data_IF_003632277050
#
_entry.id   IF_003632277050
#
_cell.length_a   1.000
_cell.length_b   1.000
_cell.length_c   1.000
_cell.angle_alpha   90.00
_cell.angle_beta   90.00
_cell.angle_gamma   90.00
#
_symmetry.space_group_name_H-M   'P 1'
#
loop_
_entity.id
_entity.type
_entity.pdbx_description
1 polymer ?
#
# COMPACT_ATOMS: atom_id res chain seq x y z
N UNK A 1 -10.88 -18.29 -10.29
CA UNK A 1 -11.61 -17.47 -10.37
C UNK A 1 -10.96 -16.37 -9.83
N UNK A 2 -9.83 -15.64 -10.39
CA UNK A 2 -8.83 -15.37 -9.69
C UNK A 2 -7.97 -13.86 -9.73
N UNK A 3 -8.70 -12.98 -10.80
CA UNK A 3 -8.05 -11.44 -10.71
C UNK A 3 -9.18 -10.82 -11.20
N UNK A 4 -9.95 -10.59 -12.18
CA UNK A 4 -10.88 -10.03 -12.55
C UNK A 4 -11.87 -9.17 -11.25
N UNK A 5 -11.95 -9.89 -9.80
CA UNK A 5 -12.39 -9.93 -8.66
C UNK A 5 -11.79 -8.53 -8.02
N UNK A 6 -10.40 -9.03 -8.05
CA UNK A 6 -9.20 -8.07 -7.40
C UNK A 6 -9.13 -6.54 -8.15
N UNK A 7 -9.32 -6.77 -9.54
CA UNK A 7 -8.96 -5.66 -10.24
C UNK A 7 -10.14 -4.53 -9.92
N UNK A 8 -11.60 -4.41 -9.46
CA UNK A 8 -12.41 -4.12 -9.16
C UNK A 8 -12.48 -3.79 -7.76
N UNK A 9 -11.84 -4.64 -6.71
CA UNK A 9 -11.77 -3.89 -5.62
C UNK A 9 -10.58 -2.86 -4.86
N UNK A 10 -10.24 -2.64 -6.19
CA UNK A 10 -8.48 -1.95 -6.11
C UNK A 10 -8.63 -0.31 -6.38
N UNK A 11 -9.72 -0.24 -6.88
CA UNK A 11 -10.15 1.39 -7.38
C UNK A 11 -10.89 1.31 -6.13
N UNK A 12 -12.09 1.44 -4.83
CA UNK A 12 -12.15 1.62 -3.89
C UNK A 12 -11.97 2.03 -2.91
N UNK A 13 -10.50 0.70 -2.68
CA UNK A 13 -9.59 0.74 -1.60
C UNK A 13 -8.41 2.41 -2.00
N UNK A 14 -8.19 1.91 -3.35
CA UNK A 14 -7.30 3.43 -3.44
C UNK A 14 -7.90 4.33 -3.06
N UNK A 15 -9.25 4.57 -3.16
CA UNK A 15 -10.28 6.13 -2.68
C UNK A 15 -10.40 6.14 -1.59
N UNK A 16 -10.35 5.09 -0.77
CA UNK A 16 -10.71 4.90 0.91
C UNK A 16 -9.60 5.86 1.60
N UNK A 17 -8.28 4.86 1.21
CA UNK A 17 -6.89 5.89 1.85
C UNK A 17 -6.70 6.68 1.11
N UNK A 18 -6.93 7.43 0.00
CA UNK A 18 -6.46 8.67 -0.01
C UNK A 18 -7.34 9.37 0.63
N UNK A 19 -8.90 9.41 0.53
CA UNK A 19 -9.08 10.08 1.73
C UNK A 19 -9.05 10.36 3.13
N UNK A 20 -8.96 9.08 3.76
CA UNK A 20 -8.64 8.65 5.23
C UNK A 20 -7.24 8.86 5.52
N UNK A 21 -6.20 9.24 4.84
CA UNK A 21 -5.24 9.77 4.80
C UNK A 21 -4.29 11.09 4.22
N UNK A 22 -5.57 11.59 3.18
CA UNK A 22 -5.72 13.08 2.82
C UNK A 22 -4.45 13.24 1.86
N UNK A 23 -4.26 12.22 1.20
CA UNK A 23 -3.09 12.14 0.03
C UNK A 23 -3.52 13.06 -1.55
N UNK A 24 -2.51 13.84 -1.55
CA UNK A 24 -2.15 14.15 -3.00
C UNK A 24 -1.45 14.69 -3.53
N UNK A 25 -1.16 15.01 -4.70
CA UNK A 25 0.31 15.10 -5.49
C UNK A 25 1.05 13.86 -5.54
N UNK A 26 2.17 13.93 -5.77
CA UNK A 26 3.26 13.10 -5.83
C UNK A 26 3.33 11.39 -5.20
N UNK A 27 2.21 11.45 -3.87
CA UNK A 27 1.96 10.31 -3.16
C UNK A 27 0.92 9.55 -3.14
N UNK A 28 0.49 9.73 -4.41
CA UNK A 28 -0.92 9.35 -4.68
C UNK A 28 -0.11 7.49 -5.47
N UNK A 29 0.61 7.79 -5.73
CA UNK A 29 1.19 6.63 -6.39
C UNK A 29 1.70 5.54 -5.16
N UNK A 30 1.71 5.95 -3.95
CA UNK A 30 2.33 5.01 -3.38
C UNK A 30 0.92 4.17 -2.37
N UNK A 31 -0.18 5.68 -1.89
CA UNK A 31 -1.33 4.72 -1.80
C UNK A 31 -1.92 4.05 -2.57
N UNK A 32 -1.81 3.89 -4.38
CA UNK A 32 -1.98 2.91 -4.70
C UNK A 32 -1.10 1.74 -4.81
N UNK A 33 -0.11 1.54 -4.57
CA UNK A 33 0.35 0.49 -4.09
C UNK A 33 -0.35 -0.67 -3.14
N UNK A 34 -0.42 0.50 -1.71
CA UNK A 34 -0.93 0.03 -0.29
C UNK A 34 -2.34 -0.65 -0.77
N UNK A 35 -3.13 -0.14 -1.69
CA UNK A 35 -4.64 -0.73 -1.66
C UNK A 35 -4.13 -1.42 -2.80
N UNK A 36 -3.48 -1.82 -3.63
CA UNK A 36 -3.53 -3.21 -4.12
C UNK A 36 -3.10 -4.18 -3.23
N UNK A 37 -1.92 -4.10 -2.43
CA UNK A 37 -1.07 -4.65 -0.88
C UNK A 37 -2.64 -5.20 -0.06
N UNK A 38 -3.56 -4.18 0.23
CA UNK A 38 -4.51 -4.39 1.36
C UNK A 38 -5.91 -5.42 0.48
N UNK A 39 -6.09 -5.36 -1.14
CA UNK A 39 -6.70 -6.17 -1.63
C UNK A 39 -5.90 -7.73 -1.63
N UNK A 40 -5.57 -7.67 -1.66
CA UNK A 40 -4.25 -8.87 -1.61
C UNK A 40 -3.58 -9.92 -0.32
N UNK A 41 -4.47 -9.06 0.35
CA UNK A 41 -3.91 -9.66 1.96
C UNK A 41 -2.24 -9.19 2.10
N UNK A 42 -1.43 -8.40 1.45
CA UNK A 42 -0.36 -8.61 2.02
C UNK A 42 -0.07 -7.07 3.11
N UNK A 43 0.46 -7.46 3.76
CA UNK A 43 1.17 -6.64 4.80
C UNK A 43 2.15 -5.89 5.15
N UNK A 44 3.03 -6.45 4.39
CA UNK A 44 4.57 -5.86 4.51
C UNK A 44 5.18 -6.04 3.53
N UNK A 45 6.27 -4.73 3.66
CA UNK A 45 6.99 -4.74 2.51
C UNK A 45 8.40 -4.21 2.46
N UNK A 46 9.04 -4.93 1.91
CA UNK A 46 10.87 -4.37 2.08
C UNK A 46 10.94 -3.43 0.85
N UNK A 47 11.73 -2.13 1.53
CA UNK A 47 12.13 -0.98 0.41
C UNK A 47 12.61 0.36 0.76
N UNK A 48 13.41 0.53 0.33
CA UNK A 48 14.29 1.51 0.50
C UNK A 48 13.57 2.84 0.77
N UNK A 49 12.50 3.06 0.99
CA UNK A 49 11.56 4.42 1.12
C UNK A 49 10.99 4.26 2.16
N UNK A 50 10.95 3.64 2.89
CA UNK A 50 10.09 3.21 4.15
C UNK A 50 8.84 4.63 5.04
N UNK A 51 9.81 5.81 5.02
CA UNK A 51 9.45 6.65 5.16
C UNK A 51 8.07 6.92 4.59
N UNK A 52 8.37 6.59 3.31
CA UNK A 52 7.01 7.18 1.98
C UNK A 52 5.30 6.29 2.55
N UNK A 53 5.75 4.93 3.23
CA UNK A 53 4.75 4.25 4.07
C UNK A 53 4.60 4.29 5.26
N UNK A 54 5.09 4.94 6.10
CA UNK A 54 5.19 5.31 7.84
C UNK A 54 3.33 5.71 7.90
N UNK A 55 2.71 6.79 6.97
CA UNK A 55 1.43 7.19 7.36
C UNK A 55 0.20 5.75 7.27
N UNK A 56 0.31 4.56 6.48
CA UNK A 56 -0.64 3.74 6.54
C UNK A 56 -0.12 2.92 7.28
N UNK A 57 -1.93 2.22 7.88
CA UNK A 57 -1.43 1.28 9.11
C UNK A 57 -1.83 0.45 8.85
N UNK A 58 -2.35 0.02 7.45
CA UNK A 58 -2.69 -1.20 7.24
C UNK A 58 -1.84 -2.02 6.74
N UNK A 59 -0.37 -1.47 6.74
CA UNK A 59 1.52 -2.19 5.95
C UNK A 59 2.07 -1.90 6.92
N UNK A 60 3.52 -2.71 6.82
CA UNK A 60 4.89 -2.08 7.55
C UNK A 60 5.60 -2.22 6.71
N UNK A 61 6.23 -1.04 6.66
CA UNK A 61 7.45 -0.83 5.93
C UNK A 61 8.14 -1.06 6.10
N UNK A 62 9.79 -2.25 5.77
CA UNK A 62 11.27 -2.50 6.51
C UNK A 62 11.97 -2.04 5.47
N UNK A 63 12.95 -1.86 5.77
CA UNK A 63 14.50 -1.40 5.31
C UNK A 63 15.24 -2.47 4.94
N UNK A 64 15.57 -2.86 3.69
CA UNK A 64 16.25 -4.14 4.21
C UNK A 64 17.78 -4.61 4.53
N UNK A 65 17.64 -3.59 5.35
CA UNK A 65 18.90 -3.62 6.33
C UNK A 65 18.31 -4.06 7.61
N UNK A 66 17.57 -4.10 7.93
CA UNK A 66 16.62 -4.45 9.00
C UNK A 66 15.79 -5.81 8.88
N UNK A 67 16.08 -6.63 8.40
CA UNK A 67 15.49 -8.15 7.55
C UNK A 67 16.97 -8.56 7.59
N UNK A 68 17.02 -9.85 8.67
CA UNK A 68 18.02 -11.14 8.32
C UNK A 68 17.37 -12.23 7.58
N UNK A 69 18.32 -12.97 7.06
CA UNK A 69 17.43 -14.35 6.30
C UNK A 69 17.43 -15.08 7.84
#
# INVERSE_FOLDING_TARGET
MTNALYGRYQHPEWRRLIVEYRVSGVKVHDTRLVAAMCVHGVTDIITFNTNDFTRFTEITAYHPRDITP
#
